data_IF_488687611874
#
_entry.id   IF_488687611874
#
_cell.length_a   1.000
_cell.length_b   1.000
_cell.length_c   1.000
_cell.angle_alpha   90.00
_cell.angle_beta   90.00
_cell.angle_gamma   90.00
#
_symmetry.space_group_name_H-M   'P 1'
#
loop_
_entity.id
_entity.type
_entity.pdbx_description
1 polymer ?
#
# COMPACT_ATOMS: atom_id res chain seq x y z
N UNK A 1 -0.25 4.92 -24.20
CA UNK A 1 -0.15 6.05 -23.13
C UNK A 1 -1.56 6.16 -22.86
N UNK A 2 -2.11 7.24 -23.23
CA UNK A 2 -3.47 7.60 -23.36
C UNK A 2 -4.52 6.96 -23.04
N UNK A 3 -4.84 5.33 -23.78
CA UNK A 3 -5.79 4.88 -23.04
C UNK A 3 -5.57 4.10 -22.17
N UNK A 4 -4.35 4.08 -21.69
CA UNK A 4 -4.37 2.86 -19.88
C UNK A 4 -4.59 4.34 -19.45
N UNK A 5 -3.86 5.81 -19.42
CA UNK A 5 -4.37 6.77 -18.16
C UNK A 5 -5.70 6.71 -18.08
N UNK A 6 -6.57 6.91 -19.53
CA UNK A 6 -7.88 7.08 -19.27
C UNK A 6 -8.41 5.82 -18.52
N UNK A 7 -7.90 4.46 -18.46
CA UNK A 7 -8.50 3.33 -17.85
C UNK A 7 -8.36 3.71 -16.69
N UNK A 8 -7.44 3.88 -16.31
CA UNK A 8 -6.39 3.86 -14.92
C UNK A 8 -7.49 5.10 -13.95
N UNK A 9 -7.84 6.30 -15.05
CA UNK A 9 -8.61 7.35 -14.74
C UNK A 9 -10.13 7.16 -14.26
N UNK A 10 -10.71 5.90 -15.31
CA UNK A 10 -12.15 5.58 -14.62
C UNK A 10 -12.08 4.35 -13.82
N UNK A 11 -11.16 3.25 -13.71
CA UNK A 11 -11.26 2.96 -12.16
C UNK A 11 -11.29 3.22 -10.98
N UNK A 12 -9.92 4.73 -10.90
CA UNK A 12 -9.87 4.95 -9.85
C UNK A 12 -11.42 6.18 -9.16
N UNK A 13 -11.80 6.72 -10.22
CA UNK A 13 -12.81 7.58 -10.20
C UNK A 13 -14.18 6.32 -9.69
N UNK A 14 -14.50 5.29 -10.34
CA UNK A 14 -15.25 4.10 -9.84
C UNK A 14 -15.07 4.00 -8.91
N UNK A 15 -13.58 3.64 -8.20
CA UNK A 15 -13.46 3.25 -6.86
C UNK A 15 -13.67 4.17 -5.64
N UNK A 16 -13.29 5.63 -6.26
CA UNK A 16 -13.47 6.71 -5.60
C UNK A 16 -15.29 6.83 -5.14
N UNK A 17 -16.32 6.62 -6.02
CA UNK A 17 -17.41 6.57 -6.27
C UNK A 17 -18.09 5.55 -5.40
N UNK A 18 -17.45 4.72 -5.22
CA UNK A 18 -18.26 3.36 -4.67
C UNK A 18 -17.77 3.87 -3.06
N UNK A 19 -16.52 4.49 -2.78
CA UNK A 19 -16.09 4.87 -1.65
C UNK A 19 -17.30 5.34 -1.12
N UNK A 20 -17.43 6.83 -1.52
CA UNK A 20 -18.44 7.99 -0.92
C UNK A 20 -19.87 7.95 -0.92
N UNK A 21 -20.19 6.37 -1.15
CA UNK A 21 -21.48 5.98 -0.85
C UNK A 21 -21.31 4.75 0.01
N UNK A 22 -20.11 4.20 0.21
CA UNK A 22 -20.03 3.34 1.44
C UNK A 22 -19.34 4.33 3.01
N UNK A 23 -18.73 5.58 2.66
CA UNK A 23 -18.76 6.26 3.61
C UNK A 23 -20.35 6.77 4.57
N UNK A 24 -20.69 7.29 3.43
CA UNK A 24 -22.70 8.32 3.57
C UNK A 24 -23.36 6.61 4.24
N UNK A 25 -23.50 5.91 3.84
CA UNK A 25 -24.08 4.23 4.59
C UNK A 25 -23.53 4.10 6.10
N UNK A 26 -22.78 4.67 6.57
CA UNK A 26 -22.29 4.55 8.34
C UNK A 26 -21.44 3.25 8.49
N UNK A 27 -20.45 3.26 7.37
CA UNK A 27 -19.95 1.60 8.03
C UNK A 27 -18.81 2.22 8.11
N UNK A 28 -18.70 1.93 10.21
CA UNK A 28 -17.47 2.25 10.61
C UNK A 28 -16.15 1.20 10.60
N UNK A 29 -15.44 1.23 9.66
CA UNK A 29 -14.63 0.33 9.37
C UNK A 29 -12.91 1.13 9.58
N UNK A 30 -11.92 0.32 9.79
CA UNK A 30 -10.52 1.10 9.30
C UNK A 30 -10.83 2.23 8.75
N UNK A 31 -10.72 3.52 8.50
CA UNK A 31 -9.99 4.27 7.49
C UNK A 31 -8.98 4.07 6.71
N UNK A 32 -9.19 3.95 5.44
CA UNK A 32 -8.23 3.89 4.17
C UNK A 32 -7.98 5.73 3.84
N UNK A 33 -6.73 5.15 3.37
CA UNK A 33 -6.19 6.94 2.83
C UNK A 33 -7.12 7.66 2.07
N UNK A 34 -8.09 7.12 1.40
CA UNK A 34 -9.04 7.65 -0.32
C UNK A 34 -9.93 8.54 1.39
N UNK A 35 -10.25 7.77 2.35
CA UNK A 35 -11.14 8.29 3.41
C UNK A 35 -10.89 9.20 4.06
N UNK A 36 -9.41 9.30 4.35
CA UNK A 36 -8.87 9.81 5.19
C UNK A 36 -8.72 11.64 4.41
N UNK A 37 -8.85 11.45 3.40
CA UNK A 37 -8.60 12.46 2.31
C UNK A 37 -9.84 13.29 1.96
N UNK A 38 -11.14 12.46 1.91
CA UNK A 38 -12.02 12.62 1.76
C UNK A 38 -13.11 13.27 2.77
N UNK A 39 -12.59 13.13 4.28
CA UNK A 39 -12.86 13.60 5.58
C UNK A 39 -12.42 14.78 5.98
N UNK A 40 -11.28 14.76 5.74
CA UNK A 40 -10.02 16.24 5.95
C UNK A 40 -10.92 17.20 4.97
N UNK A 41 -10.39 16.92 3.45
CA UNK A 41 -11.66 17.72 2.78
C UNK A 41 -12.90 18.27 3.31
N UNK A 42 -13.71 17.54 3.73
CA UNK A 42 -15.25 17.52 3.85
C UNK A 42 -15.15 18.90 5.01
N UNK A 43 -14.03 18.28 6.07
CA UNK A 43 -13.71 19.32 7.64
C UNK A 43 -13.75 20.42 7.10
N UNK A 44 -12.47 20.57 6.75
CA UNK A 44 -11.84 22.25 5.51
C UNK A 44 -13.09 22.68 5.31
N UNK A 45 -14.22 22.31 4.37
CA UNK A 45 -15.37 23.06 3.73
C UNK A 45 -15.97 23.30 4.56
N UNK A 46 -16.58 22.86 6.06
CA UNK A 46 -17.38 23.04 6.86
C UNK A 46 -16.96 24.42 7.53
N UNK A 47 -15.57 24.49 8.13
CA UNK A 47 -14.88 25.00 9.06
C UNK A 47 -14.33 26.51 8.11
N UNK A 48 -14.53 26.85 7.10
CA UNK A 48 -14.32 28.09 6.15
C UNK A 48 -13.06 29.28 6.80
N UNK A 49 -12.74 28.01 6.93
CA UNK A 49 -10.84 28.66 7.03
C UNK A 49 -10.61 29.34 5.48
N UNK A 50 -10.35 30.44 5.52
CA UNK A 50 -10.10 31.22 4.47
C UNK A 50 -8.48 31.07 3.70
N UNK A 51 -8.25 29.92 4.14
CA UNK A 51 -6.45 29.27 3.99
C UNK A 51 -6.93 27.61 3.64
N UNK A 52 -7.91 27.49 3.14
CA UNK A 52 -8.10 25.98 3.39
C UNK A 52 -7.45 25.30 2.21
N UNK A 53 -7.07 24.03 1.80
CA UNK A 53 -6.20 23.36 0.82
C UNK A 53 -7.18 22.19 0.49
N UNK A 54 -8.60 22.93 0.09
CA UNK A 54 -9.52 21.61 -0.27
C UNK A 54 -8.95 21.13 -1.55
N UNK A 55 -8.72 19.73 -1.62
CA UNK A 55 -8.39 19.56 -3.30
C UNK A 55 -9.76 18.58 -3.79
N UNK A 56 -9.04 19.18 -5.13
CA UNK A 56 -10.35 18.87 -6.16
C UNK A 56 -10.48 17.30 -6.59
N UNK A 57 -11.43 16.79 -7.23
CA UNK A 57 -11.61 15.74 -7.43
C UNK A 57 -10.58 14.85 -8.04
N UNK A 58 -10.18 15.37 -9.04
CA UNK A 58 -9.02 15.57 -9.91
C UNK A 58 -7.43 15.45 -9.25
N UNK A 59 -7.11 16.20 -8.30
CA UNK A 59 -5.96 16.26 -7.10
C UNK A 59 -5.91 15.09 -6.58
N UNK A 60 -7.34 14.52 -5.88
CA UNK A 60 -7.39 13.46 -5.02
C UNK A 60 -7.19 12.28 -5.72
N UNK A 61 -7.49 12.20 -7.33
CA UNK A 61 -7.29 10.90 -7.94
C UNK A 61 -5.97 11.16 -8.55
N UNK A 62 -5.08 11.94 -8.37
CA UNK A 62 -3.73 12.05 -9.19
C UNK A 62 -3.03 12.33 -7.64
N UNK A 63 -3.03 12.08 -6.37
CA UNK A 63 -2.68 11.39 -5.02
C UNK A 63 -2.81 10.13 -5.09
N UNK A 64 -4.11 9.42 -5.40
CA UNK A 64 -4.06 7.73 -5.15
C UNK A 64 -3.35 7.58 -6.19
N UNK A 65 -3.11 7.55 -7.37
CA UNK A 65 -2.53 7.19 -8.44
C UNK A 65 -1.12 7.60 -7.79
N UNK A 66 -0.67 8.29 -7.69
CA UNK A 66 1.35 9.04 -7.42
C UNK A 66 1.22 7.65 -6.01
N UNK A 67 0.11 7.34 -4.91
CA UNK A 67 0.27 6.57 -4.10
C UNK A 67 0.53 4.93 -4.45
N UNK A 68 -0.56 4.84 -5.70
CA UNK A 68 -0.13 3.31 -5.97
C UNK A 68 1.17 3.12 -6.83
N UNK A 69 1.36 3.74 -7.65
CA UNK A 69 2.84 3.48 -8.82
C UNK A 69 3.42 3.87 -7.78
N UNK A 70 3.83 4.63 -6.86
CA UNK A 70 5.16 5.03 -5.92
C UNK A 70 5.19 3.30 -5.44
N UNK A 71 4.31 2.97 -4.91
CA UNK A 71 4.20 1.55 -3.87
C UNK A 71 4.25 0.54 -5.00
N UNK A 72 3.78 0.21 -6.30
CA UNK A 72 3.44 -0.83 -7.46
C UNK A 72 4.59 -1.00 -7.82
N UNK A 73 5.74 0.00 -8.09
CA UNK A 73 6.86 -0.60 -9.13
C UNK A 73 8.12 -0.71 -7.93
N UNK A 74 8.18 0.12 -7.33
CA UNK A 74 9.15 0.02 -6.42
C UNK A 74 9.48 -1.45 -5.66
N UNK A 75 7.67 -2.07 -5.09
CA UNK A 75 7.97 -3.15 -4.61
C UNK A 75 8.04 -4.10 -5.19
N UNK A 76 7.56 -4.42 -6.52
CA UNK A 76 7.45 -5.45 -7.57
C UNK A 76 8.52 -5.66 -8.06
N UNK A 77 9.13 -4.64 -7.95
CA UNK A 77 11.19 -5.11 -8.52
C UNK A 77 11.88 -5.82 -7.61
N UNK A 78 11.47 -4.97 -6.17
CA UNK A 78 12.13 -5.36 -5.40
C UNK A 78 11.97 -6.92 -4.72
N UNK A 79 10.72 -7.22 -4.85
CA UNK A 79 10.16 -8.56 -4.81
C UNK A 79 11.12 -9.51 -6.05
N UNK A 80 10.69 -9.26 -6.93
CA UNK A 80 11.14 -10.01 -8.38
C UNK A 80 12.62 -10.32 -7.91
N UNK A 81 13.60 -9.50 -7.61
CA UNK A 81 14.82 -9.82 -7.57
C UNK A 81 15.41 -10.30 -6.37
N UNK A 82 14.38 -10.22 -5.19
CA UNK A 82 14.26 -11.41 -3.74
C UNK A 82 14.36 -12.32 -4.50
N UNK A 83 13.11 -13.29 -5.17
CA UNK A 83 12.49 -14.49 -5.61
C UNK A 83 14.28 -14.66 -6.19
N UNK A 84 14.62 -13.57 -7.27
CA UNK A 84 15.48 -14.13 -7.95
C UNK A 84 16.66 -14.83 -6.66
N UNK A 85 17.41 -13.65 -5.85
CA UNK A 85 18.27 -14.06 -5.10
C UNK A 85 18.22 -15.45 -4.59
N UNK A 86 16.73 -15.55 -3.63
CA UNK A 86 16.68 -16.55 -3.22
C UNK A 86 16.52 -18.31 -3.98
N UNK A 87 16.78 -18.21 -5.34
CA UNK A 87 16.38 -19.26 -6.11
C UNK A 87 18.11 -19.39 -6.70
N UNK A 88 18.66 -18.26 -6.51
CA UNK A 88 20.55 -18.82 -6.79
C UNK A 88 21.03 -19.06 -5.25
N UNK A 89 20.35 -18.51 -4.19
CA UNK A 89 20.79 -18.66 -2.70
C UNK A 89 20.30 -19.55 -2.03
N UNK A 90 20.02 -21.19 -2.12
CA UNK A 90 19.27 -21.75 -1.33
C UNK A 90 19.42 -21.97 0.28
N UNK A 91 20.74 -21.82 0.51
CA UNK A 91 21.08 -21.65 1.96
C UNK A 91 20.28 -20.52 2.30
N UNK A 92 20.00 -19.15 2.23
CA UNK A 92 19.18 -18.43 2.92
C UNK A 92 17.59 -18.85 2.39
N UNK A 93 17.38 -19.17 1.24
CA UNK A 93 15.66 -19.47 1.12
C UNK A 93 15.67 -20.45 2.05
N UNK A 94 16.14 -21.43 2.43
CA UNK A 94 16.24 -22.11 4.00
C UNK A 94 16.10 -21.83 5.04
N UNK A 95 17.36 -21.10 5.20
CA UNK A 95 17.21 -19.97 6.71
C UNK A 95 15.92 -19.09 6.61
N UNK A 96 14.97 -18.60 5.59
CA UNK A 96 14.08 -17.71 5.74
C UNK A 96 12.97 -18.29 6.13
N UNK A 97 13.07 -20.14 4.97
CA UNK A 97 11.86 -20.70 5.48
C UNK A 97 11.35 -20.80 6.38
N UNK A 98 12.89 -21.86 7.19
CA UNK A 98 12.74 -22.18 8.60
C UNK A 98 12.22 -21.25 9.88
N UNK A 99 12.52 -19.88 9.55
CA UNK A 99 12.48 -18.64 10.26
C UNK A 99 10.98 -18.55 10.72
N UNK A 100 10.67 -18.63 9.23
CA UNK A 100 9.21 -18.52 8.80
C UNK A 100 8.44 -19.47 9.75
N UNK A 101 8.42 -20.94 9.60
CA UNK A 101 8.05 -22.19 10.22
C UNK A 101 8.45 -21.98 11.68
N UNK A 102 9.23 -21.60 12.14
CA UNK A 102 9.60 -21.31 13.54
C UNK A 102 9.00 -20.31 14.64
N UNK A 103 8.41 -19.05 13.65
CA UNK A 103 7.75 -17.67 14.20
C UNK A 103 5.83 -17.99 14.15
N UNK A 104 5.72 -18.60 12.65
CA UNK A 104 4.50 -18.60 12.90
C UNK A 104 3.96 -20.59 12.59
N UNK A 105 4.48 -21.58 12.66
CA UNK A 105 4.17 -22.41 12.35
C UNK A 105 2.79 -22.87 10.94
N UNK A 106 1.39 -23.11 11.52
CA UNK A 106 0.34 -23.41 10.70
C UNK A 106 0.19 -22.19 10.71
N UNK A 107 -0.24 -21.18 11.37
CA UNK A 107 -1.02 -20.07 11.85
C UNK A 107 -0.41 -19.13 10.58
N UNK A 108 -1.49 -18.19 10.50
CA UNK A 108 -1.52 -17.10 9.68
C UNK A 108 -0.68 -15.88 10.08
N UNK A 109 0.02 -15.10 9.75
CA UNK A 109 1.26 -14.21 9.86
C UNK A 109 0.14 -13.12 10.73
N UNK A 110 0.67 -12.41 11.39
CA UNK A 110 0.78 -11.41 12.12
C UNK A 110 1.64 -10.45 12.73
N UNK A 111 1.07 -9.42 12.99
CA UNK A 111 1.90 -8.14 13.05
C UNK A 111 3.26 -8.28 14.12
N UNK A 112 2.98 -8.75 15.08
CA UNK A 112 3.91 -9.21 16.37
C UNK A 112 5.08 -10.02 15.48
N UNK A 113 4.60 -11.20 15.37
CA UNK A 113 5.33 -12.52 14.76
C UNK A 113 6.48 -11.84 13.71
N UNK A 114 5.63 -10.85 12.11
CA UNK A 114 6.36 -10.25 11.54
C UNK A 114 7.71 -9.40 11.85
N UNK A 115 8.00 -9.07 12.51
CA UNK A 115 8.66 -7.97 13.64
C UNK A 115 9.81 -9.09 14.15
N UNK A 116 9.01 -10.38 14.29
CA UNK A 116 10.12 -11.31 14.84
C UNK A 116 11.18 -11.86 13.40
N UNK A 117 10.95 -12.04 12.38
CA UNK A 117 11.72 -12.71 10.93
C UNK A 117 12.67 -11.60 11.04
N UNK A 118 13.69 -12.44 11.80
CA UNK A 118 14.91 -10.97 11.62
C UNK A 118 16.27 -11.35 10.13
N UNK A 119 15.83 -12.55 9.97
CA UNK A 119 16.97 -13.09 8.19
C UNK A 119 16.04 -12.83 7.46
N UNK A 120 14.39 -12.40 7.79
CA UNK A 120 13.76 -11.56 6.16
C UNK A 120 14.21 -9.90 6.74
N UNK A 121 13.96 -10.12 7.52
CA UNK A 121 14.18 -8.17 8.00
C UNK A 121 16.24 -7.90 8.01
N UNK A 122 16.85 -8.46 7.74
CA UNK A 122 18.10 -8.14 7.80
C UNK A 122 19.01 -7.41 6.23
N UNK A 123 18.69 -5.88 6.26
CA UNK A 123 19.03 -5.22 5.54
C UNK A 123 20.54 -4.88 4.93
N UNK A 124 21.26 -5.86 5.47
CA UNK A 124 22.69 -6.81 5.06
C UNK A 124 22.75 -7.63 3.71
N UNK A 125 21.47 -8.45 3.20
CA UNK A 125 21.28 -8.88 1.81
C UNK A 125 21.24 -8.23 1.07
N UNK A 126 21.06 -6.60 1.00
CA UNK A 126 21.79 -5.66 -0.06
C UNK A 126 22.78 -4.88 -0.34
N UNK A 127 23.70 -5.15 0.70
CA UNK A 127 24.85 -4.53 0.91
C UNK A 127 25.83 -5.11 0.79
N UNK A 128 26.10 -6.59 0.32
CA UNK A 128 27.07 -7.87 0.33
C UNK A 128 27.43 -8.19 -1.50
N UNK A 129 26.60 -7.63 -2.25
CA UNK A 129 26.49 -7.98 -3.51
C UNK A 129 27.13 -6.11 -4.39
#
# INVERSE_FOLDING_TARGET
MKKIDKDVRALITDFINKKIKTVNEGKNGSKNLLEIILESNSNEIQENKSNSTVMGIDEIIGECKLFYFAGQDTTSTSLTWTMILLSVYPEWQALAREEVLQVFGDNKPDYDGINRLKAISRSHLLLSF
#
